data_IF_182042131397
#
_entry.id   IF_182042131397
#
_cell.length_a   1.000
_cell.length_b   1.000
_cell.length_c   1.000
_cell.angle_alpha   90.00
_cell.angle_beta   90.00
_cell.angle_gamma   90.00
#
_symmetry.space_group_name_H-M   'P 1'
#
loop_
_entity.id
_entity.type
_entity.pdbx_description
1 polymer ?
#
# COMPACT_ATOMS: atom_id res chain seq x y z
N UNK A 1 18.82 17.30 13.48
CA UNK A 1 18.59 17.25 12.12
C UNK A 1 19.86 17.29 11.50
N UNK A 2 19.71 15.98 10.68
CA UNK A 2 21.17 16.29 10.09
C UNK A 2 21.20 16.42 8.85
N UNK A 3 22.95 17.37 8.53
CA UNK A 3 22.88 18.67 7.46
C UNK A 3 22.53 18.04 6.17
N UNK A 4 22.12 18.72 5.44
CA UNK A 4 21.55 18.69 4.55
C UNK A 4 22.55 19.07 3.16
N UNK A 5 23.11 18.16 2.16
CA UNK A 5 24.10 18.52 1.43
C UNK A 5 23.82 19.45 0.47
N UNK A 6 25.06 20.72 1.11
CA UNK A 6 25.30 21.94 0.54
C UNK A 6 24.95 21.92 -0.59
N UNK A 7 24.25 22.50 -1.19
CA UNK A 7 23.60 23.26 -2.63
C UNK A 7 22.65 24.03 -2.92
N UNK A 8 22.79 24.66 -4.32
CA UNK A 8 21.77 25.43 -4.75
C UNK A 8 20.10 24.78 -4.59
N UNK A 9 20.29 23.51 -5.08
CA UNK A 9 19.32 22.56 -5.46
C UNK A 9 18.44 22.41 -3.55
N UNK A 10 19.50 22.28 -2.55
CA UNK A 10 18.68 22.18 -0.88
C UNK A 10 18.04 23.54 -1.08
N UNK A 11 19.11 24.45 -1.27
CA UNK A 11 18.43 26.24 -1.10
C UNK A 11 16.89 26.23 -1.23
N UNK A 12 17.30 25.77 -2.80
CA UNK A 12 15.90 26.28 -3.62
C UNK A 12 14.52 25.37 -2.83
N UNK A 13 14.67 24.07 -2.38
CA UNK A 13 14.26 23.41 -1.75
C UNK A 13 13.86 23.94 -0.28
N UNK A 14 14.30 24.22 0.42
CA UNK A 14 14.29 25.25 1.47
C UNK A 14 13.94 26.73 2.00
N UNK A 15 13.62 27.03 0.66
CA UNK A 15 13.08 28.65 0.29
C UNK A 15 11.93 28.64 0.68
N UNK A 16 11.01 29.39 1.62
CA UNK A 16 10.17 29.94 1.34
C UNK A 16 9.21 31.02 1.70
N UNK A 17 8.38 31.39 0.58
CA UNK A 17 7.79 32.75 1.18
C UNK A 17 7.16 33.07 2.21
N UNK A 18 6.41 32.24 3.04
CA UNK A 18 6.21 31.97 4.27
C UNK A 18 6.15 30.99 4.98
N UNK A 19 7.43 30.65 5.79
CA UNK A 19 8.29 29.65 6.96
C UNK A 19 6.97 28.78 7.31
N UNK A 20 5.75 29.63 8.08
CA UNK A 20 5.34 29.22 8.90
C UNK A 20 3.86 28.47 8.41
N UNK A 21 4.02 28.70 6.93
CA UNK A 21 2.49 28.16 6.24
C UNK A 21 3.64 26.75 5.48
N UNK A 22 4.04 27.00 4.71
CA UNK A 22 4.67 26.36 3.97
C UNK A 22 6.22 25.92 3.35
N UNK A 23 6.45 25.39 3.25
CA UNK A 23 8.49 24.89 2.72
C UNK A 23 8.03 24.02 1.13
N UNK A 24 8.90 24.29 0.07
CA UNK A 24 9.23 23.83 -0.71
C UNK A 24 9.58 22.16 -0.82
N UNK A 25 9.98 21.85 -0.20
CA UNK A 25 10.28 20.51 0.55
C UNK A 25 8.87 19.75 0.40
N UNK A 26 7.88 20.24 1.04
CA UNK A 26 6.85 19.77 0.88
C UNK A 26 6.71 19.03 -0.08
N UNK A 27 6.98 19.57 -1.79
CA UNK A 27 6.02 19.08 -3.15
C UNK A 27 7.24 17.95 -2.88
N UNK A 28 8.16 17.10 -1.96
CA UNK A 28 7.98 15.81 -2.91
C UNK A 28 7.39 14.61 -2.16
N UNK A 29 6.23 14.74 -1.54
CA UNK A 29 4.62 14.22 -1.23
C UNK A 29 4.26 13.91 -2.51
N UNK A 30 4.22 15.01 -3.66
CA UNK A 30 3.59 14.72 -4.66
C UNK A 30 4.15 13.52 -5.65
N UNK A 31 4.99 13.00 -5.34
CA UNK A 31 5.38 11.51 -5.96
C UNK A 31 4.60 10.39 -4.98
N UNK A 32 3.79 10.75 -4.10
CA UNK A 32 3.03 9.61 -3.54
C UNK A 32 1.69 10.37 -4.24
N UNK A 33 1.41 11.42 -4.05
CA UNK A 33 -0.31 11.83 -4.54
C UNK A 33 -0.58 11.55 -6.00
N UNK A 34 0.24 11.87 -6.84
CA UNK A 34 0.22 11.66 -8.20
C UNK A 34 0.01 10.27 -8.73
N UNK A 35 0.84 9.09 -8.60
CA UNK A 35 0.35 8.07 -8.67
C UNK A 35 -1.13 7.29 -8.05
N UNK A 36 -0.99 8.03 -6.63
CA UNK A 36 -2.28 7.56 -6.02
C UNK A 36 -3.98 8.12 -6.70
N UNK A 37 -3.09 8.88 -7.20
CA UNK A 37 -4.74 10.50 -8.30
C UNK A 37 -4.25 9.17 -9.29
N UNK A 38 -3.69 8.96 -9.86
CA UNK A 38 -4.11 7.99 -11.33
C UNK A 38 -4.61 6.82 -10.80
N UNK A 39 -4.41 6.13 -9.96
CA UNK A 39 -5.01 4.75 -9.42
C UNK A 39 -6.40 5.04 -9.49
N UNK A 40 -6.50 5.94 -8.69
CA UNK A 40 -7.95 6.81 -8.22
C UNK A 40 -8.87 6.69 -8.92
N UNK A 41 -8.16 7.87 -9.97
CA UNK A 41 -9.13 7.69 -11.52
C UNK A 41 -9.76 6.64 -11.94
N UNK A 42 -8.52 5.59 -12.07
CA UNK A 42 -8.71 4.43 -13.00
C UNK A 42 -9.70 3.62 -12.36
N UNK A 43 -10.06 3.72 -10.68
CA UNK A 43 -11.25 3.07 -10.21
C UNK A 43 -12.00 3.34 -10.17
N UNK A 44 -12.16 4.91 -9.53
CA UNK A 44 -13.46 5.56 -10.25
C UNK A 44 -13.86 5.34 -11.53
N UNK A 45 -13.59 5.36 -12.88
CA UNK A 45 -13.86 5.09 -14.18
C UNK A 45 -14.46 3.83 -13.98
N UNK A 46 -13.90 2.84 -13.43
CA UNK A 46 -14.16 1.35 -13.11
C UNK A 46 -15.68 0.83 -12.47
N UNK A 47 -15.32 1.83 -11.25
CA UNK A 47 -16.65 1.60 -10.83
C UNK A 47 -18.21 2.57 -11.13
N UNK A 48 -17.50 3.11 -12.06
CA UNK A 48 -18.93 4.66 -12.80
C UNK A 48 -19.55 3.58 -13.91
N UNK A 49 -18.26 2.97 -15.07
CA UNK A 49 -18.74 2.20 -15.96
C UNK A 49 -19.40 0.95 -15.59
N UNK A 50 -19.65 0.34 -14.32
CA UNK A 50 -20.51 -0.98 -13.30
C UNK A 50 -21.79 0.06 -13.21
N UNK A 51 -22.56 0.79 -13.42
CA UNK A 51 -23.51 1.87 -12.37
C UNK A 51 -24.74 1.12 -13.55
N UNK A 52 -24.67 0.49 -14.22
CA UNK A 52 -25.80 -0.23 -15.45
C UNK A 52 -26.25 -1.10 -14.84
N UNK A 53 -27.46 -1.44 -14.31
CA UNK A 53 -28.55 -1.81 -13.38
C UNK A 53 -27.97 -3.66 -13.52
N UNK A 54 -27.50 -4.30 -12.67
CA UNK A 54 -27.76 -5.56 -11.96
C UNK A 54 -27.57 -5.85 -11.05
N UNK A 55 -28.97 -6.67 -10.71
CA UNK A 55 -29.22 -7.28 -9.43
C UNK A 55 -27.56 -8.12 -8.78
N UNK A 56 -27.44 -8.25 -7.36
CA UNK A 56 -26.51 -8.59 -6.45
C UNK A 56 -25.56 -9.59 -6.82
N UNK A 57 -25.21 -10.00 -7.65
CA UNK A 57 -24.67 -11.64 -8.45
C UNK A 57 -23.49 -10.89 -8.74
N UNK A 58 -22.38 -10.74 -7.96
CA UNK A 58 -21.16 -10.12 -7.89
C UNK A 58 -20.91 -9.73 -9.54
N UNK A 59 -19.80 -8.47 -9.49
CA UNK A 59 -19.26 -7.91 -10.42
C UNK A 59 -18.64 -8.08 -11.04
N UNK A 60 -18.09 -9.31 -10.79
CA UNK A 60 -16.66 -10.67 -11.46
C UNK A 60 -17.47 -12.40 -11.71
N UNK A 61 -18.19 -12.28 -12.50
CA UNK A 61 -18.82 -13.33 -12.63
C UNK A 61 -18.42 -13.92 -14.02
N UNK A 62 -17.70 -13.12 -14.89
CA UNK A 62 -16.83 -13.05 -15.67
C UNK A 62 -15.47 -13.84 -15.92
N UNK A 63 -15.26 -14.10 -15.32
CA UNK A 63 -13.76 -14.94 -14.94
C UNK A 63 -14.28 -16.33 -15.61
N UNK A 64 -13.78 -16.25 -16.86
CA UNK A 64 -13.76 -17.89 -17.66
C UNK A 64 -13.31 -18.69 -16.93
N UNK A 65 -13.60 -19.74 -16.72
CA UNK A 65 -13.03 -20.86 -16.00
C UNK A 65 -11.58 -21.62 -16.37
N UNK A 66 -11.52 -20.77 -17.56
CA UNK A 66 -9.89 -21.14 -18.25
C UNK A 66 -8.54 -20.21 -17.71
N UNK A 67 -9.34 -18.75 -17.26
CA UNK A 67 -8.49 -18.12 -16.98
C UNK A 67 -8.28 -18.04 -15.52
N UNK A 68 -8.79 -18.81 -14.93
CA UNK A 68 -8.25 -18.70 -12.94
C UNK A 68 -6.68 -18.46 -13.16
N UNK A 69 -5.96 -19.65 -13.55
CA UNK A 69 -4.84 -19.82 -13.59
C UNK A 69 -4.17 -18.61 -13.29
N UNK A 70 -4.25 -17.77 -14.82
CA UNK A 70 -3.75 -16.60 -14.95
C UNK A 70 -4.02 -15.93 -14.07
N UNK A 71 -5.33 -15.30 -13.46
CA UNK A 71 -5.50 -14.84 -12.19
C UNK A 71 -4.97 -15.16 -11.02
N UNK A 72 -4.34 -16.12 -10.66
CA UNK A 72 -3.64 -16.99 -9.62
C UNK A 72 -2.22 -16.36 -9.89
N UNK A 73 -1.33 -16.80 -10.99
CA UNK A 73 -0.39 -15.92 -11.34
C UNK A 73 -0.16 -14.59 -11.12
N UNK A 74 -1.27 -13.93 -12.01
CA UNK A 74 -0.79 -12.06 -11.42
C UNK A 74 -1.03 -12.12 -10.03
N UNK A 75 -1.91 -12.64 -9.10
CA UNK A 75 -2.55 -12.06 -7.70
C UNK A 75 -1.12 -12.89 -7.31
N UNK A 76 -0.02 -14.28 -7.59
CA UNK A 76 0.87 -14.62 -6.86
C UNK A 76 2.09 -13.75 -7.25
N UNK A 77 2.45 -13.18 -8.57
CA UNK A 77 3.41 -12.21 -8.48
C UNK A 77 3.28 -10.67 -7.92
N UNK A 78 2.03 -10.41 -7.69
CA UNK A 78 1.50 -8.82 -7.19
C UNK A 78 1.86 -9.24 -5.80
N UNK A 79 1.95 -10.19 -4.92
CA UNK A 79 2.65 -10.69 -4.22
C UNK A 79 4.48 -10.41 -4.29
N UNK A 80 5.00 -11.35 -5.00
CA UNK A 80 6.00 -11.60 -5.26
C UNK A 80 7.24 -10.44 -5.21
N UNK A 81 6.77 -9.61 -5.80
CA UNK A 81 7.45 -8.54 -6.54
C UNK A 81 7.73 -7.34 -5.10
N UNK A 82 6.86 -7.15 -4.02
CA UNK A 82 7.56 -6.50 -2.65
C UNK A 82 7.79 -7.78 -1.99
N UNK A 83 7.68 -9.17 -1.74
CA UNK A 83 8.99 -9.49 -1.30
C UNK A 83 10.09 -9.84 -1.44
N UNK A 84 10.54 -9.52 -3.15
CA UNK A 84 11.26 -9.43 -3.77
C UNK A 84 12.38 -8.19 -3.69
N UNK A 85 11.62 -7.51 -3.47
CA UNK A 85 12.29 -5.96 -3.55
C UNK A 85 12.47 -5.30 -2.30
N UNK A 86 11.50 -5.74 -1.02
CA UNK A 86 11.75 -5.61 0.49
C UNK A 86 13.19 -6.36 0.52
N UNK A 87 13.46 -7.61 0.55
CA UNK A 87 14.22 -8.49 0.77
C UNK A 87 15.30 -7.96 0.12
N UNK A 88 15.48 -7.70 -1.36
CA UNK A 88 16.62 -8.13 -2.28
C UNK A 88 17.51 -6.12 -2.06
N UNK A 89 16.66 -5.26 -1.69
CA UNK A 89 17.01 -3.79 -1.23
C UNK A 89 17.66 -3.63 -0.05
N UNK A 90 17.13 -4.61 0.96
CA UNK A 90 17.66 -4.72 1.88
C UNK A 90 18.84 -5.09 2.40
N UNK A 91 18.93 -6.10 1.52
CA UNK A 91 20.14 -7.23 1.59
C UNK A 91 21.02 -6.65 0.50
N UNK A 92 20.69 -5.34 -0.18
CA UNK A 92 21.65 -4.75 -1.15
C UNK A 92 22.55 -5.72 -1.99
N UNK A 93 21.31 -6.21 -2.96
CA UNK A 93 21.72 -7.27 -3.85
C UNK A 93 21.07 -6.46 -5.25
N UNK A 94 21.69 -5.23 -5.31
CA UNK A 94 21.08 -4.15 -6.31
C UNK A 94 20.62 -4.17 -7.66
N UNK A 95 21.35 -4.81 -8.59
CA UNK A 95 21.34 -5.39 -9.88
C UNK A 95 20.36 -6.76 -9.79
N UNK A 96 21.04 -7.53 -9.14
CA UNK A 96 20.02 -8.89 -8.70
C UNK A 96 18.39 -8.78 -8.45
N UNK A 97 17.99 -8.33 -7.79
CA UNK A 97 16.82 -7.85 -7.22
C UNK A 97 15.89 -6.49 -8.35
N UNK A 98 17.17 -5.65 -9.35
CA UNK A 98 16.30 -4.77 -10.14
C UNK A 98 16.01 -5.67 -11.51
N UNK A 99 17.36 -6.67 -12.09
CA UNK A 99 17.07 -7.25 -13.09
C UNK A 99 15.61 -8.03 -12.61
N UNK A 100 15.78 -9.28 -11.59
CA UNK A 100 14.51 -10.05 -11.65
C UNK A 100 13.49 -9.17 -11.76
N UNK A 101 13.30 -8.23 -10.40
CA UNK A 101 11.91 -7.10 -10.78
C UNK A 101 11.50 -6.84 -11.98
N UNK A 102 12.00 -6.09 -13.17
CA UNK A 102 12.30 -6.20 -14.26
C UNK A 102 11.40 -7.40 -15.22
N UNK A 103 12.11 -8.83 -14.68
CA UNK A 103 11.63 -9.57 -15.50
C UNK A 103 10.59 -10.34 -14.70
N UNK A 104 9.92 -10.01 -13.83
CA UNK A 104 8.69 -10.30 -13.30
C UNK A 104 7.96 -8.85 -13.83
N UNK A 105 8.43 -7.66 -14.36
CA UNK A 105 7.00 -6.94 -14.51
C UNK A 105 6.95 -7.05 -15.67
N UNK A 106 8.19 -7.38 -17.06
CA UNK A 106 7.71 -7.93 -18.04
C UNK A 106 7.00 -9.44 -18.07
N UNK A 107 7.22 -10.23 -17.23
CA UNK A 107 5.84 -11.41 -17.05
C UNK A 107 4.73 -11.02 -16.92
N UNK A 108 4.52 -10.16 -15.89
CA UNK A 108 3.15 -9.70 -15.53
C UNK A 108 2.91 -8.62 -16.61
N UNK A 109 3.24 -8.02 -17.64
CA UNK A 109 2.69 -7.12 -18.76
C UNK A 109 2.38 -8.08 -20.02
N UNK A 110 2.90 -9.27 -19.86
CA UNK A 110 2.80 -10.31 -20.52
C UNK A 110 1.31 -10.78 -20.28
N UNK A 111 1.01 -11.31 -19.25
CA UNK A 111 0.39 -11.27 -18.74
C UNK A 111 -0.95 -11.01 -18.49
N UNK A 112 -1.04 -9.80 -18.58
CA UNK A 112 -1.99 -8.68 -18.67
C UNK A 112 -2.34 -8.20 -20.16
N UNK A 113 -1.52 -8.10 -21.19
CA UNK A 113 -1.28 -7.59 -22.44
C UNK A 113 -2.61 -7.83 -23.34
N UNK A 114 -3.40 -9.19 -23.15
CA UNK A 114 -4.87 -8.82 -23.82
C UNK A 114 -5.82 -9.10 -22.60
N UNK A 115 -6.18 -8.43 -22.58
CA UNK A 115 -7.42 -7.47 -21.10
C UNK A 115 -9.26 -7.82 -22.12
N UNK A 116 -9.52 -8.63 -21.44
CA UNK A 116 -10.89 -9.47 -22.29
C UNK A 116 -11.85 -9.09 -21.20
N UNK A 117 -12.07 -7.91 -20.43
CA UNK A 117 -12.72 -7.38 -18.98
C UNK A 117 -12.80 -6.53 -18.80
N UNK A 118 -13.77 -5.31 -18.73
CA UNK A 118 -13.72 -4.20 -18.46
C UNK A 118 -12.27 -4.17 -17.13
N UNK A 119 -13.09 -4.94 -16.39
CA UNK A 119 -11.92 -5.63 -14.64
C UNK A 119 -10.28 -5.98 -15.30
N UNK A 120 -9.92 -6.83 -16.73
CA UNK A 120 -8.80 -7.05 -16.62
C UNK A 120 -8.05 -5.41 -17.82
N UNK A 121 -8.61 -5.01 -18.23
CA UNK A 121 -8.66 -3.48 -18.38
C UNK A 121 -7.86 -2.45 -17.80
N UNK A 122 -8.80 -2.75 -16.01
CA UNK A 122 -8.42 -1.61 -14.99
C UNK A 122 -6.77 -2.71 -14.75
N UNK A 123 -6.86 -4.16 -14.58
CA UNK A 123 -5.70 -4.69 -13.77
C UNK A 123 -4.30 -4.32 -14.65
N UNK A 124 -4.64 -4.28 -16.15
CA UNK A 124 -3.32 -4.33 -17.49
C UNK A 124 -3.24 -2.12 -16.74
N UNK A 125 -4.18 -1.49 -16.87
CA UNK A 125 -3.71 0.02 -16.57
C UNK A 125 -2.87 0.43 -15.16
N UNK A 126 -3.62 -0.41 -14.13
CA UNK A 126 -3.06 -0.37 -13.05
C UNK A 126 -1.71 -0.71 -13.05
N UNK A 127 -1.55 -1.92 -13.67
CA UNK A 127 -0.01 -2.24 -13.52
C UNK A 127 0.85 -1.95 -14.52
N UNK A 128 0.45 -1.23 -15.37
CA UNK A 128 1.11 -0.11 -16.37
C UNK A 128 1.80 1.14 -15.25
N UNK A 129 0.98 1.21 -14.88
CA UNK A 129 1.43 2.99 -13.92
C UNK A 129 2.06 2.36 -12.98
N UNK A 130 2.21 1.14 -12.01
CA UNK A 130 2.72 0.18 -11.07
C UNK A 130 4.09 0.30 -11.48
N UNK A 131 4.28 -0.18 -12.88
CA UNK A 131 5.92 -0.54 -13.60
C UNK A 131 5.77 0.67 -13.65
N UNK A 132 5.65 1.68 -14.50
CA UNK A 132 6.47 3.02 -14.82
C UNK A 132 6.99 3.24 -13.15
N UNK A 133 5.83 3.60 -12.31
CA UNK A 133 6.48 4.15 -11.26
C UNK A 133 8.03 3.09 -10.39
N UNK A 134 7.48 1.65 -10.61
CA UNK A 134 8.28 0.54 -9.71
C UNK A 134 10.09 1.43 -10.74
N UNK A 135 10.23 0.85 -12.02
CA UNK A 135 10.81 1.21 -12.95
C UNK A 135 12.08 2.34 -12.95
N UNK A 136 10.90 3.58 -12.15
CA UNK A 136 11.77 4.79 -12.29
C UNK A 136 11.84 4.57 -10.49
N UNK A 137 11.68 4.46 -9.90
CA UNK A 137 12.24 4.13 -8.65
C UNK A 137 13.31 3.09 -8.19
N UNK A 138 13.69 2.12 -9.18
CA UNK A 138 14.65 1.72 -9.17
C UNK A 138 15.79 1.93 -9.64
N UNK A 139 14.95 2.69 -10.36
CA UNK A 139 16.53 3.58 -11.53
C UNK A 139 17.39 4.76 -10.57
N UNK A 140 16.02 5.32 -9.67
CA UNK A 140 17.01 6.48 -9.21
C UNK A 140 17.75 5.74 -7.54
N UNK A 141 16.73 4.26 -7.27
CA UNK A 141 17.90 3.90 -5.96
C UNK A 141 19.25 3.78 -6.35
N UNK A 142 20.23 3.92 -6.98
CA UNK A 142 21.49 3.55 -7.31
C UNK A 142 22.26 5.16 -7.17
N UNK A 143 21.62 6.06 -7.41
CA UNK A 143 21.89 7.65 -7.46
C UNK A 143 21.96 8.03 -5.69
N UNK A 144 20.78 7.76 -4.94
CA UNK A 144 20.45 7.97 -3.76
C UNK A 144 21.33 7.33 -2.55
N UNK A 145 21.52 6.38 -3.29
CA UNK A 145 22.65 5.20 -2.13
C UNK A 145 21.72 4.56 -1.24
N UNK A 146 20.38 4.33 -1.66
CA UNK A 146 19.44 3.53 -1.85
C UNK A 146 18.11 4.13 -0.95
N UNK A 147 17.06 3.13 -0.08
CA UNK A 147 15.81 3.71 -0.05
C UNK A 147 15.91 4.28 1.59
N UNK A 148 15.30 5.10 1.71
CA UNK A 148 15.66 5.49 3.71
C UNK A 148 14.52 6.33 3.98
N UNK A 149 14.00 6.08 5.24
CA UNK A 149 12.68 6.49 5.76
C UNK A 149 13.23 7.86 6.42
N UNK A 150 14.31 8.05 7.30
CA UNK A 150 14.63 9.33 7.55
C UNK A 150 14.88 10.79 6.50
N UNK A 151 15.24 10.38 5.56
CA UNK A 151 15.45 11.70 4.63
C UNK A 151 14.39 10.36 3.06
N UNK A 152 13.29 10.64 3.38
CA UNK A 152 12.57 9.81 1.94
C UNK A 152 13.48 10.39 0.62
N UNK A 153 13.73 9.17 0.03
CA UNK A 153 14.50 9.62 -0.98
C UNK A 153 12.88 9.66 -2.80
N UNK A 154 13.87 10.20 -3.85
CA UNK A 154 12.95 9.75 -4.52
C UNK A 154 12.25 8.31 -4.80
N UNK A 155 13.46 7.27 -4.85
CA UNK A 155 13.20 5.66 -5.14
C UNK A 155 12.10 5.26 -3.75
N UNK A 156 12.43 6.13 -2.46
CA UNK A 156 11.55 5.30 -1.63
C UNK A 156 9.86 5.44 -1.84
N UNK A 157 9.80 6.92 -2.63
CA UNK A 157 8.34 7.35 -2.73
C UNK A 157 7.77 6.17 -4.14
N UNK A 158 8.72 6.43 -5.36
CA UNK A 158 8.27 5.56 -6.21
C UNK A 158 8.27 4.11 -6.21
N UNK A 159 9.26 3.35 -5.40
CA UNK A 159 9.33 2.09 -5.49
C UNK A 159 7.95 2.30 -4.42
N UNK A 160 7.88 2.51 -3.20
CA UNK A 160 6.62 2.21 -2.92
C UNK A 160 4.92 2.59 -3.16
N UNK A 161 5.01 3.79 -4.16
CA UNK A 161 4.03 3.75 -4.75
C UNK A 161 3.61 2.59 -5.86
N UNK A 162 4.47 2.37 -6.28
CA UNK A 162 4.26 0.85 -7.71
C UNK A 162 4.18 -0.42 -6.79
N UNK A 163 4.56 -0.38 -5.96
CA UNK A 163 4.54 -2.04 -4.84
C UNK A 163 2.63 -1.45 -4.33
N UNK A 164 2.41 -0.34 -3.62
CA UNK A 164 1.24 -0.18 -3.55
C UNK A 164 -0.20 -0.49 -4.46
N UNK A 165 0.10 -0.35 -5.43
CA UNK A 165 -0.75 -0.27 -6.69
C UNK A 165 -0.64 -2.11 -7.40
N UNK A 166 0.91 -2.66 -6.97
CA UNK A 166 1.06 -3.74 -7.08
C UNK A 166 -0.16 -4.75 -5.73
N UNK A 167 0.15 -4.00 -4.77
CA UNK A 167 -0.75 -5.02 -3.89
C UNK A 167 -2.13 -4.80 -3.82
N UNK A 168 -2.52 -3.46 -4.29
CA UNK A 168 -3.80 -3.50 -4.52
C UNK A 168 -4.52 -3.97 -5.63
N UNK A 169 -4.17 -4.20 -6.76
CA UNK A 169 -4.32 -5.31 -7.97
C UNK A 169 -4.52 -6.72 -7.48
N UNK A 170 -3.46 -7.30 -6.64
CA UNK A 170 -3.36 -8.35 -5.60
C UNK A 170 -4.40 -8.42 -4.53
N UNK A 171 -4.70 -7.36 -4.01
CA UNK A 171 -5.85 -7.63 -2.81
C UNK A 171 -7.20 -7.62 -4.03
N UNK A 172 -7.18 -7.59 -4.73
CA UNK A 172 -8.75 -7.07 -5.79
C UNK A 172 -8.86 -8.49 -6.25
N UNK A 173 -7.44 -9.19 -6.68
CA UNK A 173 -8.17 -10.61 -7.11
C UNK A 173 -8.32 -11.76 -5.76
N UNK A 174 -7.80 -11.52 -5.07
CA UNK A 174 -7.46 -12.08 -3.78
C UNK A 174 -9.15 -12.24 -3.45
N UNK A 175 -9.43 -11.18 -2.94
CA UNK A 175 -10.88 -11.02 -2.29
C UNK A 175 -11.89 -11.16 -3.47
N UNK A 176 -11.79 -11.26 -4.39
CA UNK A 176 -12.37 -11.97 -5.81
C UNK A 176 -12.47 -13.45 -5.92
N UNK A 177 -11.09 -13.71 -6.02
CA UNK A 177 -11.01 -15.78 -5.80
C UNK A 177 -11.74 -15.65 -4.95
N UNK A 178 -11.55 -15.86 -3.99
CA UNK A 178 -11.69 -16.84 -2.51
C UNK A 178 -13.29 -16.41 -2.42
N UNK A 179 -14.15 -15.40 -2.93
CA UNK A 179 -14.98 -14.96 -2.43
C UNK A 179 -15.63 -14.81 -1.31
N UNK A 180 -14.36 -14.88 -0.49
CA UNK A 180 -14.50 -14.76 1.12
C UNK A 180 -14.19 -13.68 1.60
N UNK A 181 -14.94 -12.55 1.31
CA UNK A 181 -15.56 -11.05 1.89
C UNK A 181 -15.45 -11.12 3.26
N UNK A 182 -16.30 -12.28 4.00
CA UNK A 182 -16.24 -12.17 5.58
C UNK A 182 -14.92 -12.22 6.23
N UNK A 183 -13.98 -12.71 5.61
CA UNK A 183 -12.47 -12.60 6.02
C UNK A 183 -11.52 -11.21 6.10
N UNK A 184 -12.12 -10.67 4.68
CA UNK A 184 -11.33 -8.99 4.46
C UNK A 184 -12.24 -8.33 5.53
N UNK A 185 -13.49 -8.72 5.90
CA UNK A 185 -14.76 -7.41 5.87
C UNK A 185 -14.33 -7.03 7.16
N UNK A 186 -12.84 -7.03 8.04
CA UNK A 186 -12.57 -6.29 9.07
C UNK A 186 -11.57 -5.24 8.26
N UNK A 187 -10.61 -5.49 7.35
CA UNK A 187 -9.85 -4.83 6.56
C UNK A 187 -10.72 -4.29 6.26
N UNK A 188 -12.06 -4.17 5.75
CA UNK A 188 -12.23 -3.31 4.86
C UNK A 188 -13.46 -2.20 5.44
N UNK A 189 -14.02 -2.84 6.89
CA UNK A 189 -14.31 -1.57 7.87
C UNK A 189 -13.17 -0.65 8.32
N UNK A 190 -11.83 -0.93 8.45
CA UNK A 190 -11.25 -0.31 8.88
C UNK A 190 -10.77 0.73 7.53
N UNK A 191 -10.53 0.06 6.44
CA UNK A 191 -10.65 1.26 5.61
C UNK A 191 -11.54 2.39 5.42
N UNK A 192 -12.83 2.12 5.70
CA UNK A 192 -13.59 3.44 5.52
C UNK A 192 -13.16 4.07 6.71
N UNK A 193 -12.85 4.09 7.64
CA UNK A 193 -12.68 4.73 8.91
C UNK A 193 -10.98 5.12 9.24
N UNK A 194 -10.56 5.35 8.33
CA UNK A 194 -8.90 5.37 8.38
C UNK A 194 -8.39 6.69 9.76
N UNK A 195 -9.30 7.74 9.54
CA UNK A 195 -8.75 8.10 10.96
C UNK A 195 -8.64 7.77 12.46
N UNK A 196 -9.95 7.41 12.62
CA UNK A 196 -9.86 6.49 13.21
C UNK A 196 -9.13 4.94 14.05
N UNK A 197 -8.74 4.63 12.62
CA UNK A 197 -7.90 3.65 13.02
C UNK A 197 -6.02 4.12 12.90
N UNK A 198 -5.60 5.74 12.59
CA UNK A 198 -5.14 6.21 12.71
C UNK A 198 -4.62 6.80 14.16
N UNK A 199 -5.63 7.53 14.57
CA UNK A 199 -5.75 8.20 15.67
C UNK A 199 -6.01 6.94 17.09
N UNK A 200 -6.64 6.45 16.74
CA UNK A 200 -7.10 5.20 17.61
C UNK A 200 -5.84 4.19 18.81
N UNK A 201 -5.11 4.21 17.78
CA UNK A 201 -3.85 3.36 19.03
C UNK A 201 -3.12 4.12 19.84
N UNK A 202 -2.86 5.45 19.58
CA UNK A 202 -2.36 6.45 20.62
C UNK A 202 -3.75 7.18 21.50
N UNK A 203 -4.57 7.63 21.37
CA UNK A 203 -5.78 8.32 21.83
C UNK A 203 -6.50 7.14 22.47
N UNK A 204 -7.05 5.93 22.04
CA UNK A 204 -7.85 4.77 22.58
C UNK A 204 -7.23 3.76 22.99
N UNK A 205 -6.29 2.93 22.58
CA UNK A 205 -5.59 1.53 23.01
C UNK A 205 -4.47 2.14 24.10
N UNK A 206 -4.05 2.76 23.67
CA UNK A 206 -2.61 2.87 24.37
C UNK A 206 -3.36 3.23 25.92
N UNK A 207 -4.04 3.97 26.15
CA UNK A 207 -4.77 4.32 27.48
C UNK A 207 -5.41 3.47 28.11
N UNK A 208 -6.27 2.97 27.57
CA UNK A 208 -6.87 1.59 27.83
C UNK A 208 -6.00 0.46 28.45
N UNK A 209 -4.61 0.07 27.67
CA UNK A 209 -3.78 -0.81 28.35
C UNK A 209 -3.28 -0.32 29.21
N UNK A 210 -3.03 0.61 29.15
CA UNK A 210 -2.33 1.31 30.68
C UNK A 210 -3.01 1.41 31.73
N UNK A 211 -4.34 1.76 31.60
CA UNK A 211 -5.22 2.02 32.65
C UNK A 211 -5.85 0.53 33.35
N UNK A 212 -5.80 -0.69 32.58
CA UNK A 212 -6.32 -2.39 32.96
C UNK A 212 -5.06 -2.37 33.94
N UNK A 213 -4.05 -1.75 33.67
CA UNK A 213 -2.72 -2.79 34.04
C UNK A 213 -2.11 -3.59 33.00
N UNK A 214 -2.74 -4.02 31.86
CA UNK A 214 -2.56 -5.08 31.15
C UNK A 214 -1.06 -4.61 29.82
N UNK A 215 -0.61 -3.49 30.48
CA UNK A 215 0.67 -3.11 29.71
C UNK A 215 1.79 -4.00 30.76
N UNK A 216 1.79 -3.88 31.92
CA UNK A 216 2.89 -5.22 33.16
C UNK A 216 2.73 -6.06 32.38
N UNK A 217 1.66 -6.86 31.81
CA UNK A 217 1.60 -8.17 32.11
C UNK A 217 2.13 -8.48 30.21
N UNK A 218 1.79 -7.51 29.53
CA UNK A 218 2.07 -7.59 28.11
C UNK A 218 3.67 -7.22 27.93
N UNK A 219 4.38 -6.69 29.03
CA UNK A 219 5.56 -6.21 28.93
C UNK A 219 6.48 -7.45 29.94
N UNK A 220 6.19 -7.58 30.55
CA UNK A 220 6.71 -8.99 31.78
C UNK A 220 6.80 -10.20 30.83
N UNK A 221 6.35 -10.19 29.70
CA UNK A 221 6.36 -11.69 28.89
C UNK A 221 6.68 -10.95 27.25
N UNK A 222 7.00 -10.07 27.15
CA UNK A 222 7.96 -9.14 25.93
C UNK A 222 9.54 -9.26 25.67
N UNK A 223 9.72 -10.90 26.38
CA UNK A 223 11.62 -11.42 26.74
C UNK A 223 12.08 -11.89 24.91
N UNK A 224 10.64 -12.22 24.24
CA UNK A 224 11.41 -13.13 23.16
C UNK A 224 10.69 -12.07 21.67
N UNK A 225 11.65 -11.65 20.31
CA UNK A 225 10.47 -11.53 19.45
C UNK A 225 8.77 -11.68 19.13
N UNK A 226 9.37 -13.18 19.16
CA UNK A 226 7.76 -13.73 18.81
C UNK A 226 7.05 -13.06 19.94
N UNK A 227 6.70 -13.09 20.98
CA UNK A 227 6.32 -12.31 21.74
C UNK A 227 5.83 -11.21 21.61
N UNK A 228 6.79 -10.24 20.89
CA UNK A 228 6.56 -8.64 20.65
C UNK A 228 5.82 -9.12 19.55
N UNK A 229 5.98 -9.94 18.40
CA UNK A 229 5.11 -9.86 17.45
C UNK A 229 3.44 -10.39 17.96
N UNK A 230 3.61 -11.08 18.52
CA UNK A 230 2.18 -11.84 19.15
C UNK A 230 1.85 -10.36 20.13
N UNK A 231 1.82 -9.73 21.01
CA UNK A 231 1.84 -8.52 21.35
C UNK A 231 1.24 -7.25 20.11
N UNK A 232 1.56 -7.10 19.20
CA UNK A 232 1.38 -6.35 18.28
C UNK A 232 0.41 -6.76 17.82
N UNK A 233 -0.11 -8.29 17.13
CA UNK A 233 -1.33 -8.92 16.97
C UNK A 233 -2.16 -7.95 17.98
N UNK A 234 -2.13 -8.80 18.82
CA UNK A 234 -3.33 -8.47 20.12
C UNK A 234 -3.71 -6.79 20.17
N UNK A 235 -2.46 -6.27 20.22
CA UNK A 235 -3.03 -4.65 20.20
C UNK A 235 -3.36 -4.18 19.06
N UNK A 236 -3.23 -4.31 17.38
CA UNK A 236 -3.30 -4.12 16.24
C UNK A 236 -4.98 -5.14 16.03
N UNK A 237 -5.26 -6.20 16.80
CA UNK A 237 -6.42 -6.75 16.38
C UNK A 237 -7.71 -5.91 16.89
N UNK A 238 -7.14 -5.66 18.42
CA UNK A 238 -8.59 -4.85 19.15
C UNK A 238 -8.12 -3.29 18.95
N UNK A 239 -7.93 -2.95 17.78
CA UNK A 239 -7.91 -1.68 17.35
C UNK A 239 -8.76 -1.81 16.01
N UNK A 240 -8.14 -2.91 15.09
CA UNK A 240 -9.30 -3.07 14.24
C UNK A 240 -10.79 -3.56 14.62
N UNK A 241 -10.81 -4.38 15.60
CA UNK A 241 -12.52 -4.72 16.13
C UNK A 241 -13.11 -3.14 16.94
N UNK A 242 -12.04 -2.19 17.43
CA UNK A 242 -13.01 -1.18 17.90
C UNK A 242 -12.92 0.22 16.74
N UNK A 243 -12.04 -0.13 15.62
CA UNK A 243 -12.73 0.58 14.46
C UNK A 243 -13.79 0.23 13.78
N UNK A 244 -13.88 -0.88 13.74
CA UNK A 244 -15.17 -1.98 12.86
C UNK A 244 -16.19 -2.05 13.69
N UNK A 245 -16.45 -1.76 15.35
CA UNK A 245 -17.42 -1.25 15.97
C UNK A 245 -18.22 0.12 15.52
N UNK A 246 -16.61 1.35 15.97
CA UNK A 246 -17.49 2.63 15.64
C UNK A 246 -18.01 2.78 14.04
N UNK A 247 -17.15 2.12 13.22
CA UNK A 247 -18.16 1.98 11.70
C UNK A 247 -19.03 1.20 11.16
N UNK A 248 -19.63 0.11 12.23
CA UNK A 248 -20.72 0.06 12.58
C UNK A 248 -22.05 0.75 12.75
N UNK A 249 -21.30 1.48 13.76
CA UNK A 249 -22.58 2.66 15.02
C UNK A 249 -22.28 3.47 13.83
N UNK A 250 -21.81 3.54 12.97
CA UNK A 250 -22.24 4.99 12.14
C UNK A 250 -20.99 5.88 12.52
N UNK A 251 -20.14 6.03 13.19
CA UNK A 251 -19.58 7.12 13.97
C UNK A 251 -18.02 7.33 13.30
N UNK A 252 -18.02 8.50 12.30
CA UNK A 252 -17.16 8.55 11.75
C UNK A 252 -15.79 9.64 11.54
N UNK A 253 -14.93 9.73 11.90
CA UNK A 253 -14.27 11.05 12.10
C UNK A 253 -13.44 11.48 10.53
N UNK A 254 -14.10 12.45 10.35
CA UNK A 254 -13.94 13.01 9.16
C UNK A 254 -12.62 14.02 9.33
N UNK A 255 -11.24 14.21 8.80
CA UNK A 255 -10.83 15.19 8.65
C UNK A 255 -11.33 16.59 7.20
#
# INVERSE_FOLDING_TARGET
MPHPIEGWVSQAWQWSPAPWIYKLYYLQYLFIIIPGTFAGELLLDWLRGESLPRDSTSALSSIQHGSAIRFIAVGLLMVALPVLLVTGLKARWLLGSTLVAFGLCALGGWLLWRPANTTERLFQRLFNWATYWLVLGLVFEPYEGGIKKDRATMSYYFVTSGLAICVLIGLMILIDLFRRRRWVHLLIQNGQNPMIAYAGINNLILPLVVLTGADSLLSARAASPWMGFLRAVIITLILALSVSCFTKLRVFWRT
#
